data_IF_161676732758
#
_entry.id   IF_161676732758
#
_cell.length_a   1.000
_cell.length_b   1.000
_cell.length_c   1.000
_cell.angle_alpha   90.00
_cell.angle_beta   90.00
_cell.angle_gamma   90.00
#
_symmetry.space_group_name_H-M   'P 1'
#
loop_
_entity.id
_entity.type
_entity.pdbx_description
1 polymer ?
#
# COMPACT_ATOMS: atom_id res chain seq x y z
N UNK A 1 1.86 -4.31 -30.42
CA UNK A 1 1.79 -3.25 -29.38
C UNK A 1 1.17 -2.80 -28.60
N UNK A 2 -0.23 -3.99 -28.31
CA UNK A 2 -0.46 -3.91 -27.02
C UNK A 2 -0.60 -3.28 -25.76
N UNK A 3 0.97 -4.58 -25.63
CA UNK A 3 1.40 -4.81 -24.26
C UNK A 3 2.09 -3.42 -23.61
N UNK A 4 2.40 -2.55 -24.56
CA UNK A 4 3.23 -1.56 -24.24
C UNK A 4 2.40 -0.62 -23.36
N UNK A 5 0.89 -0.39 -24.09
CA UNK A 5 0.05 0.16 -23.05
C UNK A 5 -0.27 -0.73 -21.75
N UNK A 6 -0.41 -1.54 -21.56
CA UNK A 6 -0.53 -2.31 -21.01
C UNK A 6 0.86 -1.99 -19.32
N UNK A 7 1.58 -2.31 -20.32
CA UNK A 7 2.88 -1.62 -19.10
C UNK A 7 2.87 -0.08 -18.69
N UNK A 8 2.35 0.68 -19.55
CA UNK A 8 2.79 2.05 -18.63
C UNK A 8 1.22 2.12 -18.03
N UNK A 9 0.10 1.76 -18.59
CA UNK A 9 -0.55 1.83 -17.47
C UNK A 9 -0.30 1.35 -15.96
N UNK A 10 -0.01 -0.26 -16.07
CA UNK A 10 0.58 -0.58 -14.62
C UNK A 10 1.10 0.54 -13.64
N UNK A 11 2.64 1.12 -14.83
CA UNK A 11 3.23 1.96 -14.28
C UNK A 11 2.64 3.14 -13.20
N UNK A 12 1.85 3.67 -14.21
CA UNK A 12 0.77 4.32 -13.95
C UNK A 12 0.02 4.66 -12.68
N UNK A 13 -0.05 3.47 -12.57
CA UNK A 13 -1.25 2.84 -11.27
C UNK A 13 -0.12 2.74 -10.00
N UNK A 14 1.02 2.32 -10.18
CA UNK A 14 1.79 1.80 -8.87
C UNK A 14 2.77 3.15 -9.04
N UNK A 15 2.85 4.39 -9.62
CA UNK A 15 3.31 5.73 -9.14
C UNK A 15 2.17 6.63 -8.29
N UNK A 16 1.12 6.31 -9.10
CA UNK A 16 0.09 6.89 -8.71
C UNK A 16 -0.72 6.79 -7.22
N UNK A 17 0.01 5.35 -6.93
CA UNK A 17 -0.58 4.31 -5.61
C UNK A 17 -2.32 3.94 -5.85
N UNK A 18 -2.52 3.93 -7.09
CA UNK A 18 -4.33 3.26 -7.42
C UNK A 18 -3.95 1.45 -6.88
N UNK A 19 -2.55 1.10 -6.86
CA UNK A 19 -2.40 -0.53 -6.72
C UNK A 19 -1.88 -0.63 -4.93
N UNK A 20 -1.79 0.40 -4.25
CA UNK A 20 -1.18 0.48 -3.23
C UNK A 20 -1.65 -0.15 -2.37
N UNK A 21 -3.01 -0.42 -1.71
CA UNK A 21 -3.37 -1.66 -1.17
C UNK A 21 -2.72 -2.85 -1.57
N UNK A 22 -2.41 -3.12 -3.32
CA UNK A 22 -2.73 -4.60 -4.02
C UNK A 22 -0.97 -4.79 -3.08
N UNK A 23 -0.08 -3.61 -3.28
CA UNK A 23 1.20 -3.57 -2.83
C UNK A 23 1.25 -4.13 -1.34
N UNK A 24 0.21 -3.70 -0.91
CA UNK A 24 -0.07 -3.76 0.75
C UNK A 24 -0.25 -5.20 1.18
N UNK A 25 -0.71 -5.94 0.56
CA UNK A 25 -1.60 -7.21 0.48
C UNK A 25 -0.05 -8.27 0.02
N UNK A 26 0.47 -7.66 -0.76
CA UNK A 26 1.87 -8.45 -1.03
C UNK A 26 2.97 -8.20 -0.49
N UNK A 27 3.28 -7.28 0.42
CA UNK A 27 4.02 -6.72 1.47
C UNK A 27 3.75 -7.77 2.45
N UNK A 28 2.51 -7.68 3.20
CA UNK A 28 2.09 -8.49 4.28
C UNK A 28 1.78 -9.96 3.98
N UNK A 29 1.87 -10.62 2.95
CA UNK A 29 1.63 -11.79 3.18
C UNK A 29 3.61 -12.14 3.06
N UNK A 30 4.12 -11.51 2.28
CA UNK A 30 5.96 -11.93 2.32
C UNK A 30 6.44 -11.63 3.70
N UNK A 31 6.31 -10.84 4.04
CA UNK A 31 6.97 -10.09 5.34
C UNK A 31 6.03 -11.43 6.43
N UNK A 32 4.89 -11.51 6.70
CA UNK A 32 4.26 -12.32 7.47
C UNK A 32 3.92 -13.52 7.20
N UNK A 33 4.05 -14.34 6.43
CA UNK A 33 4.30 -15.81 6.07
C UNK A 33 5.30 -16.35 7.24
N UNK A 34 5.92 -15.58 7.30
CA UNK A 34 7.46 -16.42 8.55
C UNK A 34 7.13 -16.01 10.05
N UNK A 35 6.24 -15.22 10.33
CA UNK A 35 5.71 -14.73 12.11
C UNK A 35 4.82 -15.53 12.29
N UNK A 36 4.93 -16.28 13.33
CA UNK A 36 4.27 -16.83 14.44
C UNK A 36 3.05 -16.27 14.40
N UNK A 37 2.99 -15.56 14.86
CA UNK A 37 1.74 -14.00 15.73
C UNK A 37 1.64 -13.20 14.59
N UNK A 38 1.78 -13.07 13.02
CA UNK A 38 1.23 -12.54 12.17
C UNK A 38 -0.35 -11.75 12.66
N UNK A 39 -0.07 -10.05 12.61
CA UNK A 39 -1.13 -9.43 12.46
C UNK A 39 -2.37 -9.70 11.49
N UNK A 40 -3.36 -9.71 11.46
CA UNK A 40 -4.09 -10.26 10.12
C UNK A 40 -4.10 -8.73 9.40
N UNK A 41 -4.16 -9.01 7.53
CA UNK A 41 -4.18 -8.41 6.83
C UNK A 41 -5.17 -7.30 7.21
N UNK A 42 -4.69 -6.06 7.34
CA UNK A 42 -6.17 -4.90 7.21
C UNK A 42 -6.95 -4.65 6.24
N UNK A 43 -8.37 -4.43 6.37
CA UNK A 43 -9.03 -4.36 5.60
C UNK A 43 -8.30 -3.10 4.23
N UNK A 44 -9.27 -3.13 3.28
CA UNK A 44 -8.79 -1.59 2.61
C UNK A 44 -9.31 -0.59 3.35
N UNK A 45 -10.49 -0.31 3.51
CA UNK A 45 -10.74 0.83 4.35
C UNK A 45 -9.93 1.36 5.80
N UNK A 46 -9.34 0.09 6.57
CA UNK A 46 -8.63 -0.04 7.20
C UNK A 46 -7.43 0.79 7.01
N UNK A 47 -6.84 0.83 5.90
CA UNK A 47 -5.44 0.51 5.48
C UNK A 47 -5.43 1.77 4.81
N UNK A 48 -6.61 2.87 4.16
CA UNK A 48 -6.59 3.80 3.80
C UNK A 48 -6.95 4.58 4.89
N UNK A 49 -7.57 4.27 6.07
CA UNK A 49 -7.59 5.08 7.58
C UNK A 49 -6.23 5.41 7.97
N UNK A 50 -5.82 3.88 7.98
CA UNK A 50 -4.22 4.26 8.36
C UNK A 50 -3.05 5.14 7.49
N UNK A 51 -3.36 5.48 6.40
CA UNK A 51 -2.10 5.98 5.64
C UNK A 51 -2.62 7.29 5.80
N UNK A 52 -3.51 7.93 6.14
CA UNK A 52 -4.16 9.45 5.91
C UNK A 52 -3.85 9.56 7.29
N UNK A 53 -4.20 8.58 8.59
CA UNK A 53 -3.80 8.75 9.73
C UNK A 53 -2.38 9.34 9.69
N UNK A 54 -1.59 8.46 8.97
CA UNK A 54 -0.12 8.58 9.28
C UNK A 54 0.27 10.00 8.24
N UNK A 55 -0.13 10.46 7.04
CA UNK A 55 0.33 11.67 6.37
C UNK A 55 -0.19 12.90 7.34
N UNK A 56 -1.13 12.73 8.65
CA UNK A 56 -2.27 13.89 8.78
C UNK A 56 -1.88 14.03 10.11
N UNK A 57 -1.98 13.26 10.94
CA UNK A 57 -1.81 13.16 12.53
C UNK A 57 -0.95 12.97 12.83
N UNK A 58 0.63 13.09 12.15
CA UNK A 58 1.68 12.75 12.84
C UNK A 58 2.32 14.39 13.44
N UNK A 59 2.57 14.82 14.79
CA UNK A 59 3.27 15.78 15.21
C UNK A 59 4.08 16.78 14.16
N UNK A 60 3.50 17.47 13.45
CA UNK A 60 4.75 18.44 12.11
C UNK A 60 5.00 19.49 13.28
N UNK A 61 5.98 19.12 14.27
CA UNK A 61 6.88 20.22 14.16
C UNK A 61 7.54 20.87 13.63
N UNK A 62 6.39 22.04 13.45
CA UNK A 62 7.08 23.00 13.04
C UNK A 62 8.47 23.43 13.70
N UNK A 63 9.04 23.52 13.93
CA UNK A 63 10.62 24.11 14.12
C UNK A 63 11.87 23.50 13.36
#
# INVERSE_FOLDING_TARGET
MFNMFKKLWCFVRHVSGDDAYEQYLKHHAEFHQATVDAPPALSRKEFFKLWQDCKWKGINRCC
#
